data_IF_783779175798
#
_entry.id   IF_783779175798
#
_cell.length_a   1.000
_cell.length_b   1.000
_cell.length_c   1.000
_cell.angle_alpha   90.00
_cell.angle_beta   90.00
_cell.angle_gamma   90.00
#
_symmetry.space_group_name_H-M   'P 1'
#
loop_
_entity.id
_entity.type
_entity.pdbx_description
1 polymer ?
#
# COMPACT_ATOMS: atom_id res chain seq x y z
N UNK A 1 -8.90 4.16 17.93
CA UNK A 1 -7.48 3.69 18.19
C UNK A 1 -7.80 2.74 18.91
N UNK A 2 -7.41 1.35 19.33
CA UNK A 2 -7.20 0.31 19.60
C UNK A 2 -7.98 -0.82 19.22
N UNK A 3 -7.74 -1.98 19.18
CA UNK A 3 -7.57 -3.00 19.37
C UNK A 3 -7.26 -3.92 18.08
N UNK A 4 -6.09 -4.59 18.41
CA UNK A 4 -5.59 -5.60 17.17
C UNK A 4 -6.33 -6.85 17.66
N UNK A 5 -7.56 -7.74 16.74
CA UNK A 5 -7.57 -8.64 16.16
C UNK A 5 -7.70 -8.75 14.37
N UNK A 6 -7.67 -7.42 13.85
CA UNK A 6 -8.68 -7.24 12.63
C UNK A 6 -7.37 -6.67 11.45
N UNK A 7 -5.98 -6.72 11.42
CA UNK A 7 -5.19 -6.29 10.68
C UNK A 7 -4.89 -7.08 9.48
N UNK A 8 -4.64 -8.44 9.82
CA UNK A 8 -4.81 -9.50 9.07
C UNK A 8 -4.99 -11.08 10.13
N UNK A 9 -5.26 -11.72 9.04
CA UNK A 9 -5.62 -12.86 10.24
C UNK A 9 -4.67 -14.01 10.72
N UNK A 10 -4.79 -14.64 11.19
CA UNK A 10 -2.66 -15.37 12.17
C UNK A 10 -1.91 -15.90 10.85
N UNK A 11 -2.72 -16.30 9.86
CA UNK A 11 -2.14 -16.61 8.22
C UNK A 11 -2.01 -16.06 7.18
N UNK A 12 -1.96 -14.50 7.49
CA UNK A 12 -0.88 -13.35 6.82
C UNK A 12 -0.10 -12.75 6.65
N UNK A 13 0.61 -12.76 5.50
CA UNK A 13 1.87 -12.22 5.84
C UNK A 13 2.04 -10.81 5.35
N UNK A 14 1.56 -9.75 5.38
CA UNK A 14 2.27 -8.05 5.03
C UNK A 14 3.35 -8.21 4.08
N UNK A 15 3.11 -7.52 3.14
CA UNK A 15 4.09 -7.61 1.90
C UNK A 15 4.07 -5.73 1.73
N UNK A 16 5.20 -5.05 2.16
CA UNK A 16 5.49 -3.84 2.15
C UNK A 16 6.87 -3.56 0.98
N UNK A 17 7.31 -2.67 0.24
CA UNK A 17 8.75 -2.33 -0.10
C UNK A 17 9.46 -2.09 1.23
N UNK A 18 10.62 -1.98 0.27
CA UNK A 18 12.13 -1.56 1.37
C UNK A 18 12.48 -0.21 1.74
N UNK A 19 11.37 0.29 1.19
CA UNK A 19 11.74 1.95 1.69
C UNK A 19 12.41 2.26 3.56
N UNK A 20 13.23 3.42 3.21
CA UNK A 20 14.05 3.85 4.55
C UNK A 20 12.26 3.52 5.57
N UNK A 21 11.35 4.60 5.64
CA UNK A 21 10.54 5.12 6.37
C UNK A 21 9.61 3.64 6.47
N UNK A 22 9.45 2.58 6.20
CA UNK A 22 8.93 1.06 6.45
C UNK A 22 10.09 0.25 6.88
N UNK A 23 11.49 0.67 6.79
CA UNK A 23 12.49 0.07 7.44
C UNK A 23 12.82 0.40 8.86
N UNK A 24 12.08 1.19 9.17
CA UNK A 24 12.65 2.35 10.18
C UNK A 24 12.33 1.87 11.24
N UNK A 25 12.87 1.85 12.49
CA UNK A 25 13.00 1.11 14.61
C UNK A 25 11.47 0.90 14.46
N UNK A 26 11.00 2.23 14.78
CA UNK A 26 9.53 2.24 14.82
C UNK A 26 8.26 1.73 14.26
N UNK A 27 8.43 1.42 12.97
CA UNK A 27 7.80 1.24 12.13
C UNK A 27 8.07 -0.88 12.26
N UNK A 28 9.17 -1.39 12.42
CA UNK A 28 9.32 -2.52 12.69
C UNK A 28 8.70 -3.19 14.41
N UNK A 29 8.95 -1.85 14.89
CA UNK A 29 8.61 -2.08 16.47
C UNK A 29 6.83 -2.23 16.41
N UNK A 30 6.11 -1.58 15.65
CA UNK A 30 4.89 -1.42 15.46
C UNK A 30 4.37 -2.85 14.98
N UNK A 31 5.29 -3.36 14.09
CA UNK A 31 4.52 -4.67 13.29
C UNK A 31 4.90 -6.10 14.29
N UNK A 32 5.90 -6.06 15.53
CA UNK A 32 5.95 -6.99 16.12
C UNK A 32 5.00 -7.26 17.44
N UNK A 33 4.67 -5.78 17.84
CA UNK A 33 3.89 -5.15 19.02
C UNK A 33 2.57 -6.04 18.34
N UNK A 34 2.28 -5.83 17.07
CA UNK A 34 0.89 -6.30 16.75
C UNK A 34 0.65 -7.84 16.04
N UNK A 35 2.00 -8.09 16.13
CA UNK A 35 2.46 -9.80 15.61
C UNK A 35 1.78 -9.96 14.38
N UNK A 36 1.80 -8.77 13.31
CA UNK A 36 2.59 -9.12 12.10
C UNK A 36 3.62 -9.41 11.27
N UNK A 37 3.40 -10.56 10.53
CA UNK A 37 4.43 -11.00 10.17
C UNK A 37 4.21 -10.06 8.41
N UNK A 38 6.06 -9.87 8.50
CA UNK A 38 6.22 -9.44 7.48
C UNK A 38 7.01 -10.27 6.09
N UNK A 39 6.43 -10.14 4.74
CA UNK A 39 7.10 -10.78 4.05
C UNK A 39 8.76 -10.06 3.73
N UNK A 40 9.69 -10.58 3.42
CA UNK A 40 11.19 -10.55 3.31
C UNK A 40 11.11 -9.69 1.61
N UNK A 41 11.37 -8.57 1.20
CA UNK A 41 11.12 -8.04 -0.09
C UNK A 41 12.32 -7.32 -0.43
N UNK A 42 13.02 -8.05 -1.63
CA UNK A 42 14.46 -7.81 -2.51
C UNK A 42 14.42 -6.27 -2.64
N UNK A 43 15.28 -5.63 -2.22
CA UNK A 43 15.65 -4.03 -2.77
C UNK A 43 15.78 -4.07 -3.98
N UNK A 44 15.24 -2.80 -4.37
CA UNK A 44 14.78 -2.63 -5.87
C UNK A 44 14.22 -3.47 -6.52
N UNK A 45 13.10 -3.92 -6.07
CA UNK A 45 12.04 -4.82 -6.99
C UNK A 45 11.15 -4.54 -6.92
N UNK A 46 10.68 -3.13 -7.94
CA UNK A 46 9.41 -2.79 -7.93
C UNK A 46 8.29 -3.36 -8.81
N UNK A 47 9.14 -4.43 -9.53
CA UNK A 47 7.88 -5.38 -10.29
C UNK A 47 7.51 -6.61 -9.37
N UNK A 48 7.82 -6.63 -8.59
CA UNK A 48 7.77 -8.01 -7.28
C UNK A 48 6.56 -6.91 -6.17
N UNK A 49 6.02 -5.94 -6.38
CA UNK A 49 5.94 -5.24 -5.63
C UNK A 49 4.03 -5.19 -6.39
N UNK A 50 3.15 -6.13 -5.65
CA UNK A 50 1.84 -6.16 -6.25
C UNK A 50 0.71 -4.97 -6.62
N UNK A 51 1.08 -3.94 -5.64
CA UNK A 51 0.37 -2.84 -5.60
C UNK A 51 0.85 -1.71 -6.84
N UNK A 52 2.15 -2.15 -7.38
CA UNK A 52 2.19 -1.04 -8.42
C UNK A 52 1.38 -1.66 -9.72
N UNK A 53 1.32 -2.84 -10.03
CA UNK A 53 0.37 -2.87 -11.11
C UNK A 53 -1.03 -2.70 -10.98
N UNK A 54 -1.75 -2.39 -9.43
CA UNK A 54 -3.13 -2.33 -9.33
C UNK A 54 -2.65 -0.50 -9.44
N UNK A 55 -1.57 0.52 -9.11
CA UNK A 55 -1.74 1.91 -8.87
C UNK A 55 -1.04 2.13 -10.69
N UNK A 56 -0.90 1.07 -11.61
CA UNK A 56 -0.36 1.19 -13.21
C UNK A 56 -2.37 1.06 -13.68
N UNK A 57 -2.32 0.50 -13.49
CA UNK A 57 -4.07 -0.09 -13.64
C UNK A 57 -5.16 1.04 -13.68
N UNK A 58 -5.16 1.63 -11.82
CA UNK A 58 -5.76 2.55 -11.58
C UNK A 58 -5.79 3.81 -12.25
N UNK A 59 -4.35 4.17 -12.42
CA UNK A 59 -3.92 5.93 -13.12
C UNK A 59 -4.36 5.61 -14.56
N UNK A 60 -4.30 4.34 -15.40
CA UNK A 60 -4.84 4.43 -16.36
C UNK A 60 -6.34 4.96 -16.60
N UNK A 61 -7.38 3.95 -16.13
CA UNK A 61 -8.66 4.27 -15.46
C UNK A 61 -9.19 5.42 -15.38
N UNK A 62 -8.21 6.09 -14.25
CA UNK A 62 -8.75 7.86 -13.50
C UNK A 62 -8.30 8.67 -14.44
N UNK A 63 -7.14 8.79 -15.61
CA UNK A 63 -6.73 9.20 -16.60
C UNK A 63 -7.18 8.99 -17.69
N UNK A 64 -7.65 8.51 -17.72
CA UNK A 64 -8.05 7.53 -19.72
C UNK A 64 -8.31 8.85 -20.76
N UNK A 65 -8.00 9.04 -21.93
CA UNK A 65 -8.78 9.98 -22.72
C UNK A 65 -8.25 11.07 -22.07
N UNK A 66 -6.94 11.12 -21.11
CA UNK A 66 -6.40 12.45 -20.87
C UNK A 66 -6.91 13.56 -19.90
N UNK A 67 -7.99 12.94 -19.61
CA UNK A 67 -8.69 13.25 -18.05
C UNK A 67 -7.55 14.26 -16.87
N UNK A 68 -8.07 15.08 -16.60
CA UNK A 68 -7.55 15.94 -15.65
C UNK A 68 -8.16 16.55 -14.67
N UNK A 69 -7.92 16.59 -13.18
CA UNK A 69 -8.42 17.07 -12.04
C UNK A 69 -8.02 18.72 -11.69
N UNK A 70 -9.17 18.89 -10.99
CA UNK A 70 -8.74 20.47 -10.85
C UNK A 70 -8.53 21.15 -9.28
N UNK A 71 -9.25 19.71 -8.52
CA UNK A 71 -9.64 19.71 -7.07
C UNK A 71 -9.07 18.08 -6.53
N UNK A 72 -8.69 18.11 -5.64
CA UNK A 72 -7.59 17.14 -4.80
C UNK A 72 -9.47 16.19 -4.56
N UNK A 73 -10.38 16.64 -4.20
CA UNK A 73 -11.57 16.02 -4.07
C UNK A 73 -12.24 15.06 -4.93
N UNK A 74 -12.16 16.11 -6.63
CA UNK A 74 -12.73 15.57 -7.90
C UNK A 74 -11.68 14.36 -8.05
N UNK A 75 -10.40 14.29 -7.99
CA UNK A 75 -9.67 12.97 -8.17
C UNK A 75 -10.06 12.04 -7.21
N UNK A 76 -9.71 12.18 -5.75
CA UNK A 76 -10.16 11.19 -4.89
C UNK A 76 -11.75 10.19 -5.13
N UNK A 77 -12.70 11.44 -5.65
CA UNK A 77 -13.94 10.49 -5.57
C UNK A 77 -13.68 9.27 -7.09
N UNK A 78 -12.87 10.06 -8.21
CA UNK A 78 -12.76 9.35 -9.60
C UNK A 78 -11.98 8.29 -8.89
N UNK A 79 -11.18 8.64 -7.78
CA UNK A 79 -10.19 6.92 -7.26
C UNK A 79 -11.19 6.28 -6.72
N UNK A 80 -12.03 6.64 -6.16
CA UNK A 80 -12.88 5.74 -5.20
C UNK A 80 -14.29 4.91 -6.29
N UNK A 81 -14.18 5.58 -7.22
CA UNK A 81 -15.37 4.99 -8.08
C UNK A 81 -15.04 4.44 -9.75
N UNK A 82 -13.35 3.93 -9.62
CA UNK A 82 -12.87 3.47 -10.52
C UNK A 82 -12.50 1.72 -9.68
#
# INVERSE_FOLDING_TARGET
MTEGPRLCGNSWVFQQDNAAVHNARLTKDFFRENNITLLDHPACSPDLNPIENIWGWMAREVYKNGHQFQTVDALREAIFTT
#
